data_IF_842270723583
#
_entry.id   IF_842270723583
#
_cell.length_a   1.000
_cell.length_b   1.000
_cell.length_c   1.000
_cell.angle_alpha   90.00
_cell.angle_beta   90.00
_cell.angle_gamma   90.00
#
_symmetry.space_group_name_H-M   'P 1'
#
loop_
_entity.id
_entity.type
_entity.pdbx_description
1 polymer ?
#
# COMPACT_ATOMS: atom_id res chain seq x y z
N UNK A 1 -22.48 7.25 -12.84
CA UNK A 1 -21.97 5.79 -12.25
C UNK A 1 -21.65 5.83 -11.02
N UNK A 2 -22.29 5.00 -10.13
CA UNK A 2 -21.94 4.60 -9.33
C UNK A 2 -20.37 3.72 -9.39
N UNK A 3 -19.38 3.72 -8.63
CA UNK A 3 -18.18 3.23 -8.72
C UNK A 3 -19.03 2.04 -7.89
N UNK A 4 -18.42 0.82 -8.45
CA UNK A 4 -18.42 -0.74 -8.10
C UNK A 4 -17.37 -1.28 -7.73
N UNK A 5 -17.49 -2.65 -6.59
CA UNK A 5 -16.63 -2.99 -6.59
C UNK A 5 -15.96 -4.05 -7.46
N UNK A 6 -14.90 -4.73 -7.73
CA UNK A 6 -14.62 -5.79 -8.33
C UNK A 6 -15.19 -7.13 -8.29
N UNK A 7 -15.82 -7.29 -7.44
CA UNK A 7 -16.62 -8.29 -7.52
C UNK A 7 -17.95 -8.56 -8.10
N UNK A 8 -18.81 -6.90 -8.40
CA UNK A 8 -19.76 -7.03 -8.93
C UNK A 8 -20.27 -7.79 -10.17
N UNK A 9 -21.47 -8.54 -10.11
CA UNK A 9 -22.51 -8.09 -9.21
C UNK A 9 -22.59 -8.41 -7.99
N UNK A 10 -21.72 -9.77 -7.61
CA UNK A 10 -21.69 -9.93 -5.98
C UNK A 10 -21.46 -9.11 -5.36
N UNK A 11 -21.63 -8.99 -3.74
CA UNK A 11 -21.04 -8.31 -2.87
C UNK A 11 -20.08 -8.95 -1.57
N UNK A 12 -19.23 -8.43 -1.23
CA UNK A 12 -18.84 -8.75 0.27
C UNK A 12 -19.56 -8.79 1.34
N UNK A 13 -20.53 -8.40 1.23
CA UNK A 13 -21.80 -8.46 2.77
C UNK A 13 -21.30 -6.95 3.83
N UNK A 14 -21.55 -7.43 5.21
CA UNK A 14 -21.13 -6.54 5.84
C UNK A 14 -19.79 -6.90 6.51
N UNK A 15 -18.47 -5.61 6.38
CA UNK A 15 -16.78 -5.64 6.91
C UNK A 15 -16.69 -5.09 7.52
N UNK A 16 -15.84 -5.31 8.53
CA UNK A 16 -14.87 -4.40 9.46
C UNK A 16 -13.70 -4.27 9.11
N UNK A 17 -12.53 -3.12 9.05
CA UNK A 17 -11.40 -2.83 8.34
C UNK A 17 -10.65 -3.94 8.17
N UNK A 18 -10.25 -4.65 8.59
CA UNK A 18 -9.16 -6.24 8.62
C UNK A 18 -9.82 -6.92 7.43
N UNK A 19 -11.27 -7.15 7.36
CA UNK A 19 -11.84 -7.63 6.29
C UNK A 19 -11.88 -6.77 4.96
N UNK A 20 -12.55 -5.62 5.33
CA UNK A 20 -12.04 -4.55 4.04
C UNK A 20 -10.41 -4.94 3.40
N UNK A 21 -10.02 -5.03 3.94
CA UNK A 21 -8.27 -4.88 3.69
C UNK A 21 -8.15 -6.09 2.87
N UNK A 22 -8.16 -7.02 3.43
CA UNK A 22 -8.09 -8.92 3.31
C UNK A 22 -8.85 -9.10 2.06
N UNK A 23 -10.49 -8.73 1.38
CA UNK A 23 -10.93 -8.88 0.54
C UNK A 23 -10.65 -7.90 -0.80
N UNK A 24 -9.59 -6.61 -0.35
CA UNK A 24 -9.68 -5.68 -1.30
C UNK A 24 -11.37 -4.85 -1.81
N UNK A 25 -11.84 -4.83 -0.44
CA UNK A 25 -13.31 -4.23 -1.00
C UNK A 25 -13.89 -2.59 -1.30
N UNK A 26 -13.07 -2.24 -2.79
CA UNK A 26 -13.57 -1.05 -3.21
C UNK A 26 -14.87 -0.92 -2.15
N UNK A 27 -15.90 -1.19 -2.14
CA UNK A 27 -17.27 -0.56 -1.18
C UNK A 27 -17.09 -0.33 -0.14
N UNK A 28 -16.32 -1.01 0.81
CA UNK A 28 -15.80 -0.66 1.39
C UNK A 28 -15.11 0.64 1.94
N UNK A 29 -13.90 0.66 0.76
CA UNK A 29 -13.33 1.92 1.03
C UNK A 29 -13.60 3.04 0.03
N UNK A 30 -14.64 2.77 -0.49
CA UNK A 30 -15.86 4.39 -1.15
C UNK A 30 -16.61 4.62 0.04
N UNK A 31 -16.97 3.92 0.71
CA UNK A 31 -17.58 4.55 1.96
C UNK A 31 -17.00 5.36 2.82
N UNK A 32 -15.69 4.64 2.37
CA UNK A 32 -14.49 5.54 3.86
C UNK A 32 -14.04 6.58 3.82
N UNK A 33 -14.00 6.93 1.99
CA UNK A 33 -13.61 7.76 1.05
C UNK A 33 -14.73 9.37 1.12
N UNK A 34 -16.00 8.83 1.14
CA UNK A 34 -17.49 9.57 1.11
C UNK A 34 -17.29 9.69 2.85
N UNK A 35 -17.68 9.20 3.79
CA UNK A 35 -17.35 9.12 5.27
C UNK A 35 -16.28 10.04 5.71
N UNK A 36 -15.43 10.31 4.83
CA UNK A 36 -14.01 11.44 5.24
C UNK A 36 -14.25 12.85 4.69
N UNK A 37 -15.25 12.81 4.05
CA UNK A 37 -15.79 13.84 3.28
C UNK A 37 -17.19 14.61 3.92
N UNK A 38 -17.98 13.97 4.78
CA UNK A 38 -19.01 14.40 5.80
C UNK A 38 -18.18 15.56 6.76
N UNK A 39 -19.23 16.05 6.77
CA UNK A 39 -18.94 17.36 7.67
C UNK A 39 -19.29 16.48 9.37
N UNK A 40 -18.18 16.49 10.47
CA UNK A 40 -18.58 16.42 11.96
C UNK A 40 -18.78 17.46 12.55
N UNK A 41 -19.58 17.31 13.63
CA UNK A 41 -19.84 18.65 14.45
C UNK A 41 -18.26 18.92 15.10
N UNK A 42 -18.38 19.95 14.86
CA UNK A 42 -16.75 20.26 15.52
C UNK A 42 -15.96 21.51 14.09
N UNK A 43 -16.10 21.02 13.30
CA UNK A 43 -14.94 21.17 11.82
C UNK A 43 -15.79 22.49 11.32
N UNK A 44 -15.38 23.48 12.55
CA UNK A 44 -16.24 25.04 12.14
C UNK A 44 -15.22 25.97 10.86
N UNK A 45 -13.86 25.46 11.16
CA UNK A 45 -13.73 25.93 9.67
C UNK A 45 -13.73 25.99 8.30
N UNK A 46 -14.61 24.90 7.99
CA UNK A 46 -14.87 24.47 6.49
C UNK A 46 -16.43 24.63 6.67
N UNK A 47 -16.93 24.85 7.54
CA UNK A 47 -18.43 25.27 7.59
C UNK A 47 -19.06 26.55 7.11
N UNK A 48 -18.22 27.28 6.49
CA UNK A 48 -18.63 28.34 6.16
C UNK A 48 -19.39 28.93 5.04
N UNK A 49 -19.82 27.59 4.61
CA UNK A 49 -20.90 28.19 3.24
C UNK A 49 -22.26 28.05 4.17
N UNK A 50 -22.59 28.64 5.09
CA UNK A 50 -23.95 29.48 5.57
C UNK A 50 -24.68 30.27 4.26
N UNK A 51 -24.74 30.19 2.82
CA UNK A 51 -24.94 31.03 2.11
C UNK A 51 -26.69 30.67 2.10
N UNK A 52 -27.26 29.35 2.63
CA UNK A 52 -28.58 29.34 2.47
C UNK A 52 -29.36 28.96 2.96
N UNK A 53 -29.06 29.47 5.03
CA UNK A 53 -29.47 29.31 6.30
C UNK A 53 -30.49 27.87 6.70
N UNK A 54 -29.75 26.96 5.81
CA UNK A 54 -30.32 25.05 5.94
C UNK A 54 -29.31 24.63 7.06
N UNK A 55 -29.24 24.24 8.22
CA UNK A 55 -29.17 23.46 9.35
C UNK A 55 -28.44 22.33 8.69
N UNK A 56 -27.12 21.86 9.33
CA UNK A 56 -26.74 20.64 9.97
C UNK A 56 -27.26 19.14 9.08
N UNK A 57 -27.47 19.38 8.10
CA UNK A 57 -27.36 17.82 7.40
C UNK A 57 -26.07 17.71 6.96
N UNK A 58 -25.70 15.93 6.82
CA UNK A 58 -24.65 15.41 6.60
C UNK A 58 -24.17 16.25 4.91
N UNK A 59 -23.66 17.37 5.00
CA UNK A 59 -22.84 17.97 3.72
C UNK A 59 -21.67 16.50 3.09
N UNK A 60 -21.68 16.32 1.83
CA UNK A 60 -20.36 15.59 1.69
C UNK A 60 -19.32 16.66 0.56
N UNK A 61 -18.45 16.63 1.20
CA UNK A 61 -17.78 17.85 0.16
C UNK A 61 -16.03 16.77 -0.11
N UNK A 62 -15.88 16.47 -1.75
CA UNK A 62 -14.78 15.73 -1.61
C UNK A 62 -13.43 15.87 -1.41
N UNK A 63 -13.56 17.47 -1.70
CA UNK A 63 -12.01 18.67 -0.78
C UNK A 63 -11.75 18.28 0.55
N UNK A 64 -13.16 18.53 1.30
CA UNK A 64 -12.65 18.37 3.14
C UNK A 64 -12.57 16.41 3.13
N UNK A 65 -12.65 15.91 2.19
CA UNK A 65 -12.34 13.92 2.17
C UNK A 65 -10.70 13.84 1.53
N UNK A 66 -10.21 14.55 0.54
CA UNK A 66 -8.70 15.06 0.18
C UNK A 66 -8.07 15.56 1.29
N UNK A 67 -8.57 16.29 1.48
CA UNK A 67 -7.56 17.01 2.62
C UNK A 67 -7.47 16.30 3.89
N UNK A 68 -8.41 15.64 4.29
CA UNK A 68 -7.77 14.52 5.23
C UNK A 68 -7.36 13.06 5.04
N UNK A 69 -7.29 13.04 3.52
CA UNK A 69 -6.43 11.72 3.23
C UNK A 69 -5.10 12.26 2.89
N UNK A 70 -4.80 12.95 2.27
CA UNK A 70 -3.46 14.11 2.14
C UNK A 70 -2.71 14.36 3.41
N UNK A 71 -3.67 14.78 4.50
CA UNK A 71 -2.73 14.85 6.12
C UNK A 71 -2.77 13.17 6.31
N UNK A 72 -2.67 12.36 6.28
CA UNK A 72 -2.50 11.31 6.77
C UNK A 72 -1.54 10.32 5.62
N UNK A 73 -1.27 10.86 4.13
CA UNK A 73 -0.74 10.57 3.48
C UNK A 73 0.72 11.08 3.27
N UNK A 74 1.15 12.70 3.68
CA UNK A 74 1.81 13.33 3.98
C UNK A 74 2.50 12.74 5.81
N UNK A 75 2.35 12.24 6.47
CA UNK A 75 1.92 12.15 7.95
C UNK A 75 3.04 10.98 8.08
N UNK A 76 2.48 9.78 6.89
CA UNK A 76 2.97 8.59 6.08
C UNK A 76 4.74 8.79 5.39
N UNK A 77 4.93 9.95 4.93
CA UNK A 77 6.05 10.35 4.18
C UNK A 77 5.90 10.01 2.95
N UNK A 78 4.27 10.25 2.28
CA UNK A 78 3.95 9.75 0.68
C UNK A 78 3.81 11.48 0.23
N UNK A 79 3.82 12.42 0.95
CA UNK A 79 4.51 13.60 0.19
C UNK A 79 5.50 14.18 -0.07
N UNK A 80 6.45 13.56 0.38
CA UNK A 80 8.22 13.82 -0.02
C UNK A 80 9.15 12.79 -0.89
N UNK A 81 9.66 12.75 -1.73
CA UNK A 81 10.92 11.90 -2.08
C UNK A 81 11.38 10.76 -0.80
N UNK A 82 11.74 9.91 -0.76
CA UNK A 82 11.89 8.33 -0.17
C UNK A 82 13.52 9.53 0.60
N UNK A 83 13.75 9.56 0.59
CA UNK A 83 15.57 10.22 0.91
C UNK A 83 16.89 9.59 0.38
N UNK A 84 16.50 8.52 -0.63
CA UNK A 84 17.63 8.25 -1.28
C UNK A 84 18.79 9.08 -1.65
N UNK A 85 20.11 8.35 -1.74
CA UNK A 85 20.85 9.36 -2.44
C UNK A 85 20.99 9.10 -3.96
N UNK A 86 19.75 8.91 -4.39
CA UNK A 86 20.07 8.84 -6.00
C UNK A 86 18.58 9.79 -6.27
N UNK A 87 18.76 9.84 -7.85
CA UNK A 87 17.50 10.83 -8.27
C UNK A 87 16.05 10.22 -7.91
N UNK A 88 14.96 10.41 -7.74
CA UNK A 88 13.60 10.28 -7.59
C UNK A 88 12.66 11.34 -8.29
N UNK A 89 11.72 10.58 -8.83
CA UNK A 89 10.51 11.24 -8.95
C UNK A 89 9.86 11.78 -7.75
N UNK A 90 9.74 13.19 -7.65
CA UNK A 90 8.40 13.94 -6.98
C UNK A 90 7.40 13.00 -6.98
N UNK A 91 6.61 12.74 -5.58
CA UNK A 91 5.16 12.40 -5.51
C UNK A 91 4.40 12.97 -5.58
N UNK A 92 2.90 12.69 -6.31
CA UNK A 92 1.98 13.07 -6.02
C UNK A 92 0.51 12.26 -5.06
N UNK A 93 0.32 13.30 -4.08
CA UNK A 93 -0.80 13.13 -3.67
C UNK A 93 -2.04 13.27 -4.40
N UNK A 94 -3.51 12.37 -4.11
CA UNK A 94 -3.88 12.38 -5.52
C UNK A 94 -5.09 13.77 -4.19
N UNK A 95 -5.75 14.75 -5.29
CA UNK A 95 -6.25 15.93 -5.41
C UNK A 95 -7.43 16.09 -5.76
N UNK A 96 -8.21 15.01 -6.13
CA UNK A 96 -9.10 14.64 -6.91
C UNK A 96 -10.11 13.79 -6.01
N UNK A 97 -10.98 13.47 -6.59
CA UNK A 97 -12.06 12.66 -5.99
C UNK A 97 -11.82 11.68 -4.75
N UNK A 98 -12.63 12.19 -3.93
CA UNK A 98 -11.80 11.18 -2.22
C UNK A 98 -12.72 10.05 -2.05
N UNK A 99 -13.31 9.42 -2.91
CA UNK A 99 -14.13 8.09 -2.48
C UNK A 99 -13.50 7.42 -3.82
N UNK A 100 -12.77 7.74 -5.39
CA UNK A 100 -11.89 7.12 -5.89
C UNK A 100 -10.09 7.31 -5.34
N UNK A 101 -10.18 8.46 -4.50
CA UNK A 101 -8.68 8.26 -4.25
C UNK A 101 -8.78 7.15 -2.35
N UNK A 102 -9.64 7.16 -2.17
CA UNK A 102 -10.06 5.56 -0.66
C UNK A 102 -9.30 4.39 -1.05
N UNK A 103 -8.95 4.28 -2.93
CA UNK A 103 -8.98 2.82 -3.10
C UNK A 103 -7.45 3.30 -3.90
N UNK A 104 -7.13 4.10 -3.53
CA UNK A 104 -5.57 4.20 -4.23
C UNK A 104 -5.85 4.70 -5.27
N UNK A 105 -6.93 5.04 -6.16
CA UNK A 105 -7.07 5.39 -7.90
C UNK A 105 -7.00 7.22 -7.96
N UNK A 106 -7.34 8.03 -8.45
CA UNK A 106 -7.54 9.72 -9.15
C UNK A 106 -6.13 9.60 -9.13
N UNK A 107 -5.39 10.87 -8.56
CA UNK A 107 -4.06 11.60 -9.11
C UNK A 107 -2.48 10.88 -8.18
N UNK A 108 -3.12 9.78 -7.55
CA UNK A 108 -1.84 9.47 -7.07
C UNK A 108 -0.64 8.81 -8.00
N UNK A 109 0.14 9.18 -7.48
CA UNK A 109 1.49 9.00 -8.36
C UNK A 109 2.67 8.76 -7.46
N UNK A 110 3.45 7.57 -7.03
CA UNK A 110 4.71 6.91 -6.08
C UNK A 110 5.68 5.99 -6.74
N UNK A 111 6.55 6.32 -6.63
CA UNK A 111 7.55 5.53 -6.49
C UNK A 111 7.60 4.19 -5.83
N UNK A 112 8.41 2.97 -6.63
CA UNK A 112 8.29 1.95 -5.57
C UNK A 112 8.83 2.18 -4.76
N UNK A 113 10.20 3.10 -4.23
CA UNK A 113 10.51 3.27 -3.04
C UNK A 113 9.98 4.11 -1.91
N UNK A 114 9.22 4.91 -2.74
CA UNK A 114 8.53 6.01 -1.87
C UNK A 114 7.42 4.66 -0.67
N UNK A 115 6.60 4.06 -1.88
CA UNK A 115 6.03 2.82 -1.69
C UNK A 115 6.21 2.22 -0.39
N UNK A 116 8.09 1.86 -0.50
CA UNK A 116 8.66 0.80 0.45
C UNK A 116 9.30 1.70 1.88
N UNK A 117 8.98 2.94 1.81
CA UNK A 117 8.97 3.60 3.07
C UNK A 117 7.63 3.69 3.80
N UNK A 118 6.70 3.68 2.81
CA UNK A 118 5.00 3.75 3.41
C UNK A 118 5.12 2.44 4.02
N UNK A 119 5.44 1.32 3.55
CA UNK A 119 5.09 -0.03 4.06
C UNK A 119 5.82 -0.24 5.22
N UNK A 120 7.08 0.41 5.48
CA UNK A 120 8.24 0.50 6.56
C UNK A 120 7.24 0.99 7.53
N UNK A 121 6.49 2.12 7.41
CA UNK A 121 6.17 2.39 8.12
C UNK A 121 4.89 2.12 8.86
N UNK A 122 3.99 1.22 8.17
CA UNK A 122 2.81 0.53 8.63
C UNK A 122 3.04 -0.67 9.17
N UNK A 123 4.42 -1.44 9.22
CA UNK A 123 4.79 -2.64 9.35
C UNK A 123 5.83 -2.04 11.05
N UNK A 124 6.08 -0.98 11.34
CA UNK A 124 6.80 -0.95 12.30
C UNK A 124 5.68 0.52 13.15
N UNK A 125 4.38 0.77 12.90
CA UNK A 125 3.49 0.98 13.54
C UNK A 125 3.70 2.74 13.60
N UNK A 126 4.00 3.10 12.51
CA UNK A 126 3.84 4.66 12.33
C UNK A 126 5.23 5.64 12.36
N UNK A 127 6.51 4.79 12.41
CA UNK A 127 7.68 5.32 12.57
C UNK A 127 8.06 5.35 10.65
N UNK A 128 8.28 6.81 10.23
CA UNK A 128 8.54 7.00 8.71
C UNK A 128 10.00 7.39 8.82
N UNK A 129 11.05 6.65 8.32
CA UNK A 129 12.14 7.09 8.07
C UNK A 129 12.84 7.47 6.80
N UNK A 130 13.69 8.05 6.35
CA UNK A 130 14.14 8.54 5.72
C UNK A 130 15.06 7.24 4.88
N UNK A 131 15.08 6.87 3.48
CA UNK A 131 15.55 5.93 3.18
C UNK A 131 17.02 5.83 2.83
N UNK A 132 17.97 5.34 2.46
CA UNK A 132 19.26 5.15 2.57
C UNK A 132 19.93 4.04 1.98
N UNK A 133 20.60 3.94 1.06
CA UNK A 133 21.37 2.82 -0.04
C UNK A 133 22.67 2.84 0.91
N UNK A 134 23.33 3.64 1.77
CA UNK A 134 24.46 3.54 2.51
C UNK A 134 23.97 3.20 4.03
N UNK A 135 24.99 2.18 4.12
CA UNK A 135 25.03 1.25 5.42
C UNK A 135 26.32 2.19 5.87
N UNK A 136 27.64 2.03 5.27
CA UNK A 136 28.82 2.14 6.12
C UNK A 136 30.12 2.77 5.23
N UNK A 137 30.93 3.26 5.63
CA UNK A 137 32.08 3.10 4.53
C UNK A 137 33.21 2.64 5.19
N UNK A 138 34.28 1.56 4.71
CA UNK A 138 35.04 0.99 5.10
C UNK A 138 36.21 1.60 4.48
N UNK A 139 37.63 1.50 4.78
CA UNK A 139 38.96 1.98 4.09
C UNK A 139 39.08 0.70 3.58
N UNK A 140 40.58 0.29 3.22
CA UNK A 140 40.92 -0.76 2.43
C UNK A 140 40.95 -1.79 3.33
N UNK A 141 41.31 -1.62 5.19
CA UNK A 141 41.78 -2.13 5.66
C UNK A 141 40.07 -3.24 6.34
N UNK A 142 39.33 -2.73 5.39
CA UNK A 142 37.46 -2.94 6.15
C UNK A 142 37.11 -2.46 7.84
N UNK A 143 38.00 -1.47 8.32
CA UNK A 143 37.68 -0.89 8.94
C UNK A 143 36.67 0.24 8.54
N UNK A 144 35.60 0.62 9.27
CA UNK A 144 34.58 1.56 9.77
C UNK A 144 34.82 2.95 9.36
N UNK A 145 35.13 3.83 8.63
CA UNK A 145 35.77 5.25 8.64
C UNK A 145 34.05 6.15 8.79
N UNK A 146 33.25 5.44 8.85
CA UNK A 146 31.67 6.44 8.29
C UNK A 146 30.45 5.39 8.36
N UNK A 147 29.72 5.74 9.31
CA UNK A 147 28.16 4.58 9.22
C UNK A 147 27.37 5.58 8.83
N UNK A 148 26.22 4.86 8.76
CA UNK A 148 25.34 5.54 8.17
C UNK A 148 23.95 4.73 8.88
N UNK A 149 23.37 5.49 10.33
CA UNK A 149 22.08 5.46 10.95
C UNK A 149 20.78 5.74 10.38
N UNK A 150 19.58 5.13 10.29
CA UNK A 150 18.44 5.04 9.67
C UNK A 150 17.80 6.84 10.55
N UNK A 151 18.03 7.72 9.39
CA UNK A 151 17.07 8.90 10.15
C UNK A 151 15.58 8.74 10.12
N UNK A 152 15.11 9.05 11.29
CA UNK A 152 13.56 9.04 11.57
C UNK A 152 13.24 10.38 11.22
N UNK A 153 12.16 10.22 9.87
CA UNK A 153 11.37 11.66 9.07
C UNK A 153 10.39 12.26 9.95
N UNK A 154 9.51 10.95 10.45
CA UNK A 154 8.24 11.64 11.18
C UNK A 154 8.04 10.02 11.84
N UNK A 155 6.93 10.66 12.89
CA UNK A 155 6.15 9.80 13.75
C UNK A 155 4.36 10.08 13.43
N UNK A 156 3.77 9.00 12.96
CA UNK A 156 2.65 8.97 13.18
C UNK A 156 2.12 8.63 14.52
N UNK A 157 1.33 9.28 15.38
CA UNK A 157 1.02 9.37 16.59
C UNK A 157 -0.36 8.93 16.80
N UNK A 158 -1.58 9.88 16.13
CA UNK A 158 -3.08 9.47 16.35
C UNK A 158 -3.56 8.79 15.59
N UNK A 159 -2.90 7.31 15.80
CA UNK A 159 -3.11 6.17 14.75
C UNK A 159 -3.04 5.37 16.38
N UNK A 160 -4.59 4.71 16.87
CA UNK A 160 -4.88 4.09 18.44
C UNK A 160 -4.05 2.47 17.99
N UNK A 161 -3.47 1.83 19.02
CA UNK A 161 -2.86 0.76 19.28
C UNK A 161 -3.80 -0.83 18.38
N UNK A 162 -5.47 -0.47 18.35
CA UNK A 162 -6.40 -0.83 17.87
C UNK A 162 -6.63 -0.41 16.82
N UNK A 163 -6.29 0.38 15.73
CA UNK A 163 -6.10 0.67 14.15
C UNK A 163 -5.08 -0.32 14.11
N UNK A 164 -4.19 -0.26 14.59
CA UNK A 164 -2.78 -0.80 13.94
C UNK A 164 -3.44 -2.37 13.89
N UNK A 165 -3.50 -2.78 14.79
CA UNK A 165 -4.09 -4.51 14.95
C UNK A 165 -5.00 -4.29 13.75
N UNK A 166 -6.35 -3.96 13.49
CA UNK A 166 -6.93 -4.19 12.69
C UNK A 166 -5.94 -4.09 11.22
N UNK A 167 -5.68 -3.19 10.89
CA UNK A 167 -4.78 -2.98 9.07
C UNK A 167 -3.84 -4.54 9.29
N UNK A 168 -2.69 -4.62 10.41
CA UNK A 168 -2.13 -5.68 10.52
C UNK A 168 -2.57 -6.96 9.96
N UNK A 169 -3.29 -7.34 10.99
CA UNK A 169 -5.04 -8.70 10.83
C UNK A 169 -5.47 -8.59 9.39
N UNK A 170 -5.29 -7.55 8.97
CA UNK A 170 -6.07 -8.06 7.69
C UNK A 170 -5.35 -7.77 6.26
N UNK A 171 -3.67 -7.58 6.37
CA UNK A 171 -2.44 -7.35 5.43
C UNK A 171 -2.38 -8.94 6.10
N UNK A 172 -2.23 -9.58 7.24
CA UNK A 172 -2.42 -11.04 7.21
C UNK A 172 -2.93 -11.59 6.45
N UNK A 173 -4.46 -11.43 6.56
CA UNK A 173 -5.67 -12.04 6.16
C UNK A 173 -5.64 -12.09 4.34
N UNK A 174 -4.85 -11.23 3.92
CA UNK A 174 -4.51 -11.18 2.85
C UNK A 174 -4.04 -12.75 2.22
N UNK A 175 -2.55 -12.33 2.69
CA UNK A 175 -1.67 -13.91 2.75
C UNK A 175 -2.02 -15.40 3.34
N UNK A 176 -3.04 -15.11 4.04
CA UNK A 176 -3.53 -16.27 4.90
C UNK A 176 -4.44 -17.20 4.20
N UNK A 177 -5.30 -16.31 3.65
CA UNK A 177 -6.73 -16.56 3.34
C UNK A 177 -7.13 -16.20 1.79
N UNK A 178 -6.99 -14.87 1.54
CA UNK A 178 -7.14 -14.61 -0.21
C UNK A 178 -6.32 -14.79 -1.14
N UNK A 179 -4.87 -14.82 -0.42
CA UNK A 179 -3.96 -15.16 -1.99
C UNK A 179 -3.22 -16.41 -1.23
N UNK A 180 -3.56 -17.07 -0.45
CA UNK A 180 -2.99 -18.16 0.23
C UNK A 180 -2.27 -19.40 -0.69
N UNK A 181 -2.68 -19.34 -1.79
CA UNK A 181 -1.98 -20.42 -2.58
C UNK A 181 -1.13 -19.83 -3.17
N UNK A 182 -0.98 -18.34 -3.51
CA UNK A 182 0.79 -18.10 -3.45
C UNK A 182 1.74 -18.25 -2.82
N UNK A 183 1.30 -18.27 -1.51
CA UNK A 183 1.74 -18.43 -0.32
C UNK A 183 2.18 -19.46 0.41
N UNK A 184 1.66 -20.78 -0.63
CA UNK A 184 1.37 -21.76 0.21
C UNK A 184 2.91 -22.70 0.89
N UNK A 185 3.85 -22.36 0.11
CA UNK A 185 5.05 -22.79 0.90
C UNK A 185 5.75 -21.98 2.12
N UNK A 186 5.44 -20.24 1.93
CA UNK A 186 6.34 -19.97 2.63
C UNK A 186 4.67 -19.69 4.19
N UNK A 187 4.18 -19.98 3.99
CA UNK A 187 2.64 -20.39 5.17
C UNK A 187 3.39 -21.58 5.91
N UNK A 188 3.18 -22.53 4.81
CA UNK A 188 3.65 -23.94 5.93
C UNK A 188 5.00 -23.25 6.34
N UNK A 189 5.78 -22.94 6.05
CA UNK A 189 7.64 -22.69 6.96
C UNK A 189 6.99 -21.87 8.34
N UNK A 190 6.01 -21.58 8.18
CA UNK A 190 6.13 -20.65 9.33
C UNK A 190 6.49 -18.77 9.29
N UNK A 191 6.60 -18.61 8.25
CA UNK A 191 7.14 -17.03 8.01
C UNK A 191 5.69 -16.59 7.65
N UNK A 192 5.54 -15.59 8.66
CA UNK A 192 4.51 -14.89 9.15
C UNK A 192 4.56 -13.66 8.00
N UNK A 193 4.16 -13.87 6.71
CA UNK A 193 4.32 -12.41 5.76
C UNK A 193 2.37 -11.94 6.16
N UNK A 194 3.10 -10.23 6.07
CA UNK A 194 1.35 -9.40 5.53
C UNK A 194 1.92 -8.90 4.51
N UNK A 195 0.51 -8.56 3.89
CA UNK A 195 0.88 -8.17 2.49
C UNK A 195 -0.44 -7.41 1.72
N UNK A 196 -0.09 -7.13 1.17
CA UNK A 196 -1.54 -6.54 -0.06
C UNK A 196 -1.21 -6.14 -1.32
N UNK A 197 -2.10 -6.59 -2.29
CA UNK A 197 -2.18 -6.63 -3.55
C UNK A 197 -2.56 -5.44 -3.98
N UNK A 198 -2.26 -4.42 -5.40
CA UNK A 198 -2.67 -3.74 -5.80
C UNK A 198 -2.75 -3.94 -7.37
N UNK A 199 -3.57 -3.54 -7.83
CA UNK A 199 -3.65 -3.14 -9.81
C UNK A 199 -4.16 -2.01 -9.83
N UNK A 200 -3.39 -1.38 -10.81
CA UNK A 200 -3.54 0.32 -10.84
C UNK A 200 -3.43 0.41 -11.95
N UNK A 201 -4.53 1.48 -12.39
CA UNK A 201 -4.90 1.70 -13.71
C UNK A 201 -4.00 3.03 -13.90
N UNK A 202 -3.05 2.86 -14.97
CA UNK A 202 -2.22 4.46 -15.32
C UNK A 202 -2.93 4.70 -16.43
N UNK A 203 -3.41 3.84 -17.51
CA UNK A 203 -3.99 4.25 -18.66
C UNK A 203 -4.95 3.48 -19.24
N UNK A 204 -6.40 3.76 -20.19
CA UNK A 204 -6.71 3.08 -20.87
C UNK A 204 -6.55 2.37 -21.66
N UNK A 205 -4.93 2.56 -22.40
CA UNK A 205 -4.35 2.38 -23.54
C UNK A 205 -3.37 1.34 -22.95
N UNK A 206 -3.05 0.91 -21.73
CA UNK A 206 -1.89 -0.14 -21.30
C UNK A 206 -2.41 -0.34 -20.44
N UNK A 207 -1.93 -1.98 -20.11
CA UNK A 207 -2.30 -2.95 -19.09
C UNK A 207 -2.02 -2.43 -17.81
N UNK A 208 -2.73 -2.78 -16.74
CA UNK A 208 -2.83 -2.20 -15.38
C UNK A 208 -1.13 -2.27 -14.68
N UNK A 209 -0.78 -1.98 -14.04
CA UNK A 209 0.77 -1.95 -13.00
C UNK A 209 0.26 -3.18 -12.30
N UNK A 210 1.25 -4.38 -11.95
CA UNK A 210 0.53 -5.23 -10.86
C UNK A 210 1.62 -4.68 -9.38
N UNK A 211 0.54 -4.62 -8.74
CA UNK A 211 1.39 -4.00 -6.99
C UNK A 211 1.57 -5.25 -6.22
N UNK A 212 2.40 -5.19 -5.32
CA UNK A 212 2.67 -6.23 -3.88
C UNK A 212 3.67 -5.24 -2.77
N UNK A 213 2.72 -5.28 -1.72
CA UNK A 213 3.59 -4.51 -0.91
C UNK A 213 3.66 -5.32 0.52
N UNK A 214 4.82 -5.60 1.35
CA UNK A 214 4.74 -6.54 2.39
C UNK A 214 5.83 -6.59 3.35
N UNK A 215 5.69 -6.95 4.70
CA UNK A 215 6.59 -6.88 5.73
C UNK A 215 6.83 -8.66 6.45
N UNK A 216 7.52 -8.58 7.10
CA UNK A 216 7.78 -10.05 7.63
C UNK A 216 8.68 -10.05 9.05
N UNK A 217 8.47 -10.59 10.27
CA UNK A 217 7.40 -11.58 10.59
C UNK A 217 6.28 -10.10 10.93
N UNK A 218 4.91 -10.80 10.46
CA UNK A 218 3.65 -9.65 11.15
C UNK A 218 3.83 -9.31 12.68
N UNK A 219 4.02 -9.67 13.30
CA UNK A 219 4.31 -9.83 14.62
C UNK A 219 5.65 -8.96 15.27
N UNK A 220 6.47 -8.86 14.63
CA UNK A 220 8.10 -8.26 14.86
C UNK A 220 8.56 -8.29 13.54
N UNK A 221 8.52 -7.19 12.53
CA UNK A 221 8.50 -6.89 11.45
C UNK A 221 10.30 -6.67 11.49
N UNK A 222 11.16 -7.53 10.70
CA UNK A 222 12.13 -7.15 10.03
C UNK A 222 12.92 -6.46 8.82
N UNK A 223 11.50 -7.01 7.96
CA UNK A 223 11.98 -6.98 6.69
C UNK A 223 10.88 -6.21 6.17
N UNK A 224 10.12 -5.15 5.30
CA UNK A 224 9.37 -4.67 4.35
C UNK A 224 9.93 -4.31 2.87
N UNK A 225 9.31 -4.50 2.06
CA UNK A 225 9.33 -4.57 0.76
C UNK A 225 7.87 -3.48 -0.16
N UNK A 226 8.50 -3.23 -1.10
CA UNK A 226 6.98 -2.66 -2.12
C UNK A 226 7.99 -3.61 -3.72
N UNK A 227 6.68 -3.94 -4.42
CA UNK A 227 7.04 -4.93 -5.59
C UNK A 227 6.09 -4.12 -6.92
N UNK A 228 6.68 -3.19 -7.72
CA UNK A 228 5.92 -2.89 -9.24
C UNK A 228 6.25 -3.35 -10.38
N UNK A 229 5.10 -4.64 -10.76
CA UNK A 229 5.76 -4.80 -12.09
C UNK A 229 4.99 -3.76 -13.38
N UNK A 230 5.53 -2.71 -14.02
CA UNK A 230 5.00 -1.86 -14.88
C UNK A 230 4.12 -2.77 -16.15
N UNK A 231 2.78 -2.33 -16.36
CA UNK A 231 1.82 -3.51 -17.39
C UNK A 231 2.34 -4.15 -16.73
N UNK A 232 1.56 -4.86 -15.64
CA UNK A 232 2.06 -6.13 -15.44
C UNK A 232 0.63 -6.93 -15.85
N UNK A 233 -0.15 -6.09 -15.71
CA UNK A 233 -1.77 -7.14 -16.06
C UNK A 233 -2.24 -7.23 -14.48
N UNK A 234 -1.83 -8.23 -13.28
CA UNK A 234 -2.67 -8.19 -12.54
C UNK A 234 -1.43 -8.29 -11.68
N UNK A 235 -2.22 -7.99 -9.85
CA UNK A 235 -1.51 -7.92 -8.57
C UNK A 235 -0.41 -9.51 -8.43
N UNK A 236 -0.93 -10.51 -9.20
CA UNK A 236 -0.78 -11.59 -8.49
C UNK A 236 0.48 -11.81 -8.97
N UNK A 237 1.00 -11.40 -10.33
CA UNK A 237 2.23 -11.77 -10.70
C UNK A 237 3.22 -10.43 -9.84
N UNK A 238 2.80 -9.80 -8.68
CA UNK A 238 3.88 -9.21 -8.27
C UNK A 238 3.77 -9.66 -6.73
N UNK A 239 2.76 -10.15 -6.63
CA UNK A 239 2.42 -11.38 -4.88
C UNK A 239 3.10 -12.74 -5.26
N UNK A 240 3.23 -13.25 -6.61
CA UNK A 240 4.04 -14.28 -6.96
C UNK A 240 6.06 -13.76 -6.53
N UNK A 241 5.89 -12.82 -7.08
CA UNK A 241 7.51 -12.12 -7.15
C UNK A 241 7.86 -12.18 -5.47
N UNK A 242 6.81 -10.99 -4.83
CA UNK A 242 7.16 -11.37 -3.53
C UNK A 242 7.40 -12.44 -2.26
N UNK A 243 6.50 -13.66 -2.98
CA UNK A 243 6.98 -14.46 -2.34
C UNK A 243 7.82 -15.47 -2.61
N UNK A 244 8.69 -15.14 -3.75
CA UNK A 244 9.29 -16.13 -4.33
C UNK A 244 10.98 -15.33 -3.61
N UNK A 245 11.20 -13.74 -3.41
CA UNK A 245 11.75 -13.24 -2.66
C UNK A 245 11.92 -13.53 -0.80
N UNK A 246 10.74 -13.34 -0.53
CA UNK A 246 10.36 -13.91 0.85
C UNK A 246 10.88 -15.25 1.56
N UNK A 247 10.55 -16.47 0.22
CA UNK A 247 11.55 -17.97 0.74
C UNK A 247 12.61 -17.76 0.42
N UNK A 248 13.32 -16.96 -0.82
CA UNK A 248 14.71 -16.85 -0.88
C UNK A 248 15.13 -16.27 0.70
N UNK A 249 14.94 -15.10 1.14
CA UNK A 249 15.19 -14.59 2.17
C UNK A 249 14.99 -15.20 3.65
N UNK A 250 14.12 -15.98 3.81
CA UNK A 250 14.16 -16.75 4.33
C UNK A 250 14.48 -18.33 4.85
N UNK A 251 14.94 -18.41 3.11
CA UNK A 251 16.22 -19.52 3.09
C UNK A 251 14.43 -21.15 2.88
N UNK A 252 13.38 -21.00 2.82
CA UNK A 252 12.39 -21.94 2.57
C UNK A 252 12.32 -22.60 1.55
N UNK A 253 12.74 -22.19 0.38
CA UNK A 253 13.29 -22.25 -1.15
C UNK A 253 14.75 -22.33 -1.51
N UNK A 254 15.21 -23.09 -2.00
CA UNK A 254 16.83 -22.91 -2.75
C UNK A 254 16.80 -22.45 -4.05
N UNK A 255 17.98 -21.43 -3.91
CA UNK A 255 18.11 -20.50 -5.13
C UNK A 255 17.44 -21.12 -6.24
N UNK A 256 17.76 -21.83 -6.79
CA UNK A 256 17.86 -22.47 -8.27
C UNK A 256 16.36 -23.28 -7.93
N UNK A 257 16.03 -23.28 -7.26
CA UNK A 257 14.56 -24.11 -7.78
C UNK A 257 13.24 -22.66 -7.92
N UNK A 258 13.88 -21.19 -7.34
CA UNK A 258 13.32 -20.23 -7.55
C UNK A 258 13.48 -19.45 -8.92
N UNK A 259 14.85 -19.92 -9.46
CA UNK A 259 15.38 -19.07 -10.85
C UNK A 259 15.32 -20.47 -11.66
N UNK A 260 14.58 -20.54 -12.47
CA UNK A 260 15.24 -21.32 -13.35
C UNK A 260 16.17 -21.27 -14.64
N UNK A 261 15.96 -19.83 -14.68
CA UNK A 261 16.70 -19.83 -15.87
C UNK A 261 16.12 -19.24 -17.38
N UNK A 262 14.89 -19.82 -17.34
CA UNK A 262 13.81 -20.01 -18.50
C UNK A 262 12.63 -18.47 -17.69
N UNK A 263 12.73 -17.73 -18.54
CA UNK A 263 11.41 -17.04 -18.55
C UNK A 263 10.27 -17.78 -19.82
N UNK A 264 9.39 -18.22 -18.44
CA UNK A 264 7.98 -18.21 -18.40
C UNK A 264 7.38 -17.70 -19.25
N UNK A 265 7.53 -18.25 -20.94
CA UNK A 265 6.54 -17.62 -21.94
C UNK A 265 5.10 -17.49 -21.67
N UNK A 266 4.62 -16.91 -20.97
CA UNK A 266 3.14 -16.89 -20.55
C UNK A 266 3.14 -16.24 -22.37
N UNK A 267 2.28 -16.90 -23.14
CA UNK A 267 2.04 -16.15 -24.29
C UNK A 267 1.35 -15.17 -24.32
N UNK A 268 1.09 -13.62 -24.02
CA UNK A 268 0.53 -13.13 -24.34
C UNK A 268 -0.86 -13.32 -25.53
N UNK A 269 -1.67 -13.97 -24.80
CA UNK A 269 -3.09 -14.33 -25.35
C UNK A 269 -3.76 -13.43 -25.84
N UNK A 270 -4.07 -13.68 -27.33
CA UNK A 270 -4.31 -12.42 -28.41
C UNK A 270 -5.69 -12.02 -27.91
N UNK A 271 -6.24 -12.11 -26.50
CA UNK A 271 -7.59 -11.53 -25.90
C UNK A 271 -6.89 -10.39 -24.94
N UNK A 272 -7.03 -9.93 -25.45
CA UNK A 272 -7.71 -8.13 -24.79
C UNK A 272 -8.86 -8.26 -24.89
N UNK A 273 -9.22 -7.86 -24.02
CA UNK A 273 -10.93 -7.63 -23.65
C UNK A 273 -11.17 -8.56 -21.82
N UNK A 274 -11.19 -7.06 -21.43
CA UNK A 274 -12.49 -7.14 -20.77
C UNK A 274 -12.36 -5.66 -19.44
#
# INVERSE_FOLDING_TARGET
PNPKCWIYPSAHGNLNVSQGIQHSCNDFFYEVGYRLGLNSTGDSKLDNDTSDGKSTQNYYSSERGIAKLQKYAEEFGLGDTSGMEIPESDPQISDDNSVLSAIGQGTNNYTTSQLARYITAVANKGTVYNLSLLDKVTNPKGKTVKDYTPEVKNKVTDVSSTTWQAVHEGMRAVVTSEDKDIFTKLNASGVQLSGKTGTAQQSQTHPDHGLFVGFAPSDSPQIAFAIRIANGYSSTFAAEVGNNVMEYYYKVTPENELITGEASNIGIGSNGGD
#
